data_IF_638947893268
#
_entry.id   IF_638947893268
#
_cell.length_a   1.000
_cell.length_b   1.000
_cell.length_c   1.000
_cell.angle_alpha   90.00
_cell.angle_beta   90.00
_cell.angle_gamma   90.00
#
_symmetry.space_group_name_H-M   'P 1'
#
loop_
_entity.id
_entity.type
_entity.pdbx_description
1 polymer ?
#
# COMPACT_ATOMS: atom_id res chain seq x y z
N UNK A 1 -35.19 17.33 14.12
CA UNK A 1 -34.48 18.33 14.87
C UNK A 1 -35.64 19.57 15.19
N UNK A 2 -36.12 19.53 16.58
CA UNK A 2 -36.84 20.85 17.09
C UNK A 2 -36.34 21.86 17.14
N UNK A 3 -37.09 23.09 17.06
CA UNK A 3 -36.13 24.19 17.13
C UNK A 3 -35.38 24.83 17.74
N UNK A 4 -35.43 24.23 19.29
CA UNK A 4 -34.59 24.01 19.93
C UNK A 4 -32.88 23.78 19.95
N UNK A 5 -32.77 22.09 19.31
CA UNK A 5 -32.08 21.43 19.20
C UNK A 5 -31.14 22.52 18.10
N UNK A 6 -31.29 23.23 17.10
CA UNK A 6 -31.03 23.94 15.83
C UNK A 6 -30.06 25.17 16.71
N UNK A 7 -30.69 25.47 17.47
CA UNK A 7 -29.88 26.78 18.31
C UNK A 7 -28.83 26.07 18.70
N UNK A 8 -29.06 25.08 19.91
CA UNK A 8 -27.90 24.96 20.79
C UNK A 8 -26.72 24.69 19.72
N UNK A 9 -27.07 23.89 18.64
CA UNK A 9 -26.23 23.06 17.46
C UNK A 9 -25.03 24.62 17.07
N UNK A 10 -26.08 24.96 15.85
CA UNK A 10 -25.28 26.61 15.64
C UNK A 10 -24.68 27.43 16.63
N UNK A 11 -25.43 27.21 17.72
CA UNK A 11 -24.51 28.67 18.82
C UNK A 11 -23.34 28.33 19.56
N UNK A 12 -23.15 26.48 19.79
CA UNK A 12 -21.63 25.69 19.57
C UNK A 12 -20.85 25.99 18.50
N UNK A 13 -21.54 25.76 17.72
CA UNK A 13 -20.47 26.27 16.51
C UNK A 13 -19.94 27.21 15.92
N UNK A 14 -20.56 28.19 16.27
CA UNK A 14 -20.27 30.00 16.38
C UNK A 14 -18.74 29.64 16.90
N UNK A 15 -19.12 29.77 18.41
CA UNK A 15 -18.15 29.96 19.69
C UNK A 15 -16.99 29.58 19.16
N UNK A 16 -17.04 27.49 18.89
CA UNK A 16 -16.23 26.96 18.81
C UNK A 16 -14.96 28.08 17.64
N UNK A 17 -15.78 28.36 16.44
CA UNK A 17 -15.17 28.90 15.46
C UNK A 17 -14.76 30.60 15.91
N UNK A 18 -15.47 31.10 16.78
CA UNK A 18 -14.81 32.55 17.31
C UNK A 18 -13.68 32.39 18.30
N UNK A 19 -13.72 31.16 19.10
CA UNK A 19 -12.17 30.63 20.04
C UNK A 19 -11.43 30.52 19.29
N UNK A 20 -11.75 29.91 18.24
CA UNK A 20 -10.13 28.99 16.93
C UNK A 20 -9.64 30.64 16.44
N UNK A 21 -10.47 31.65 16.17
CA UNK A 21 -9.85 32.60 15.26
C UNK A 21 -9.19 33.89 16.36
N UNK A 22 -8.92 33.46 17.57
CA UNK A 22 -8.60 34.05 18.67
C UNK A 22 -7.41 34.02 19.20
N UNK A 23 -6.85 32.72 18.89
CA UNK A 23 -5.98 31.84 19.08
C UNK A 23 -4.86 31.95 18.24
N UNK A 24 -5.09 32.72 17.39
CA UNK A 24 -4.27 33.02 15.99
C UNK A 24 -3.82 34.77 16.22
N UNK A 25 -3.88 35.14 17.24
CA UNK A 25 -2.89 36.53 17.42
C UNK A 25 -1.68 36.41 17.91
N UNK A 26 -0.58 36.26 16.64
CA UNK A 26 0.42 36.36 16.25
C UNK A 26 1.40 36.84 17.46
N UNK A 27 2.28 35.37 17.94
CA UNK A 27 3.43 36.04 18.98
C UNK A 27 4.63 36.86 18.34
N UNK A 28 4.91 37.67 18.63
CA UNK A 28 5.86 38.59 18.59
C UNK A 28 6.92 37.79 18.96
N UNK A 29 7.50 36.31 19.22
CA UNK A 29 8.28 35.95 19.93
C UNK A 29 9.32 35.33 18.37
N UNK A 30 8.86 35.36 17.08
CA UNK A 30 9.86 35.44 16.34
C UNK A 30 10.04 36.82 16.01
N UNK A 31 10.63 37.88 16.95
CA UNK A 31 12.07 39.06 16.63
C UNK A 31 12.93 38.93 17.38
N UNK A 32 13.50 38.43 16.29
CA UNK A 32 14.85 38.57 16.41
C UNK A 32 16.06 37.21 17.54
N UNK A 33 16.06 36.31 17.09
CA UNK A 33 17.23 35.51 17.62
C UNK A 33 18.81 36.50 17.43
N UNK A 34 19.23 36.45 18.32
CA UNK A 34 20.75 37.24 18.21
C UNK A 34 21.09 36.36 17.07
N UNK A 35 21.73 36.86 15.79
CA UNK A 35 22.40 36.27 15.19
C UNK A 35 23.99 36.30 15.87
N UNK A 36 24.10 35.87 16.57
CA UNK A 36 25.51 35.59 17.04
C UNK A 36 26.45 35.58 15.94
N UNK A 37 27.29 36.13 15.86
CA UNK A 37 28.70 36.37 15.08
C UNK A 37 29.72 35.66 15.42
N UNK A 38 29.44 34.16 15.53
CA UNK A 38 30.32 33.32 15.79
C UNK A 38 30.66 33.23 14.72
N UNK A 39 31.82 33.10 14.33
CA UNK A 39 32.57 32.36 13.16
C UNK A 39 32.28 31.37 12.44
N UNK A 40 31.70 31.87 10.86
CA UNK A 40 30.60 31.16 10.30
C UNK A 40 31.53 29.64 9.73
N UNK A 41 31.16 28.53 10.02
CA UNK A 41 31.43 27.36 10.07
C UNK A 41 30.23 27.48 8.86
N UNK A 42 30.95 28.02 7.49
CA UNK A 42 29.89 27.65 6.49
C UNK A 42 29.76 26.56 6.64
N UNK A 43 28.27 25.44 6.81
CA UNK A 43 27.87 24.66 6.22
C UNK A 43 28.24 24.13 4.77
N UNK A 44 28.67 23.03 5.06
CA UNK A 44 29.19 22.27 3.93
C UNK A 44 28.07 21.78 3.00
N UNK A 45 28.00 22.67 1.25
CA UNK A 45 26.77 22.27 0.97
C UNK A 45 26.64 21.26 0.54
N UNK A 46 24.69 21.37 0.74
CA UNK A 46 24.24 19.97 0.69
C UNK A 46 24.81 19.11 -0.69
N UNK A 47 24.73 18.13 -0.49
CA UNK A 47 24.98 16.75 -1.41
C UNK A 47 23.43 16.12 -1.52
N UNK A 48 23.18 16.14 -2.02
CA UNK A 48 22.26 15.28 -2.14
C UNK A 48 21.85 14.03 -3.65
N UNK A 49 21.25 12.74 -2.98
CA UNK A 49 21.43 11.70 -3.84
C UNK A 49 19.83 11.36 -4.11
N UNK A 50 19.06 10.45 -4.82
CA UNK A 50 17.86 10.15 -5.62
C UNK A 50 18.12 9.00 -5.94
N UNK A 51 16.88 8.15 -5.58
CA UNK A 51 16.63 6.95 -5.67
C UNK A 51 15.31 6.26 -6.20
N UNK A 52 15.30 5.96 -7.18
CA UNK A 52 14.11 4.84 -7.64
C UNK A 52 13.29 4.23 -6.42
N UNK A 53 13.13 4.29 -5.74
CA UNK A 53 12.53 3.27 -4.33
C UNK A 53 11.52 2.64 -4.72
N UNK A 54 10.01 3.07 -5.78
CA UNK A 54 9.39 2.18 -6.15
C UNK A 54 9.49 0.99 -6.88
N UNK A 55 10.25 1.34 -8.43
CA UNK A 55 10.61 0.14 -9.28
C UNK A 55 11.36 -0.99 -8.34
N UNK A 56 12.43 -0.45 -7.56
CA UNK A 56 13.33 -1.53 -6.27
C UNK A 56 12.00 -2.39 -6.06
N UNK A 57 11.29 -1.79 -5.01
CA UNK A 57 10.13 -2.68 -4.20
C UNK A 57 9.19 -3.70 -4.83
N UNK A 58 9.73 -3.19 -6.49
CA UNK A 58 8.58 -4.31 -7.09
C UNK A 58 9.33 -5.38 -7.37
N UNK A 59 10.56 -4.88 -8.10
CA UNK A 59 12.08 -6.03 -8.46
C UNK A 59 12.12 -7.18 -7.47
N UNK A 60 11.94 -6.21 -6.36
CA UNK A 60 12.22 -7.19 -4.69
C UNK A 60 11.17 -8.13 -4.23
N UNK A 61 9.91 -7.53 -4.59
CA UNK A 61 8.35 -7.92 -4.57
C UNK A 61 8.29 -9.22 -5.54
N UNK A 62 8.97 -9.52 -6.43
CA UNK A 62 8.64 -10.17 -7.56
C UNK A 62 10.12 -11.01 -7.26
N UNK A 63 11.14 -11.11 -7.26
CA UNK A 63 12.37 -11.60 -6.39
C UNK A 63 11.97 -13.37 -6.03
N UNK A 64 12.96 -14.24 -6.46
CA UNK A 64 13.28 -15.47 -5.63
C UNK A 64 12.66 -15.36 -4.10
N UNK A 65 12.96 -14.16 -3.58
CA UNK A 65 13.13 -14.44 -2.20
C UNK A 65 11.38 -14.12 -1.80
N UNK A 66 10.38 -13.62 -2.59
CA UNK A 66 9.34 -12.67 -2.12
C UNK A 66 8.05 -13.57 -2.92
N UNK A 67 8.54 -14.10 -3.80
CA UNK A 67 7.20 -13.91 -5.04
C UNK A 67 7.20 -15.82 -4.34
N UNK A 68 7.94 -16.58 -4.43
CA UNK A 68 7.91 -18.13 -4.10
C UNK A 68 6.54 -18.44 -2.30
N UNK A 69 6.76 -18.10 -1.69
CA UNK A 69 6.24 -18.04 -0.62
C UNK A 69 5.19 -17.10 -0.70
N UNK A 70 4.33 -16.22 -1.74
CA UNK A 70 3.15 -15.55 -1.93
C UNK A 70 2.17 -16.83 -2.33
N UNK A 71 2.87 -17.00 -3.50
CA UNK A 71 2.16 -17.87 -4.29
C UNK A 71 2.07 -19.59 -3.75
N UNK A 72 2.96 -20.11 -2.76
CA UNK A 72 2.70 -21.24 -1.57
C UNK A 72 1.40 -21.16 -1.02
N UNK A 73 1.15 -19.71 -0.55
CA UNK A 73 -0.01 -19.44 0.69
C UNK A 73 -0.94 -18.98 -0.35
N UNK A 74 -0.48 -18.77 -1.46
CA UNK A 74 -2.26 -18.20 -2.39
C UNK A 74 -2.89 -20.30 -2.79
N UNK A 75 -1.75 -21.14 -3.00
CA UNK A 75 -1.48 -22.40 -3.24
C UNK A 75 -2.25 -23.19 -2.28
N UNK A 76 -1.94 -23.03 -1.03
CA UNK A 76 -2.24 -23.95 0.10
C UNK A 76 -4.02 -23.44 0.92
N UNK A 77 -4.17 -21.82 0.57
CA UNK A 77 -5.30 -21.49 1.01
C UNK A 77 -6.30 -22.24 -0.10
N UNK A 78 -6.00 -22.33 -1.18
CA UNK A 78 -7.24 -22.87 -2.24
C UNK A 78 -7.13 -24.40 -2.17
N UNK A 79 -6.21 -24.86 -1.63
CA UNK A 79 -6.28 -26.67 -1.47
C UNK A 79 -6.95 -26.83 0.11
N UNK A 80 -6.82 -25.69 1.03
CA UNK A 80 -7.55 -26.03 2.36
C UNK A 80 -9.20 -25.72 2.14
N UNK A 81 -9.29 -24.16 1.33
CA UNK A 81 -10.76 -24.21 1.68
C UNK A 81 -11.45 -24.17 0.39
N UNK A 82 -11.22 -24.32 -0.74
CA UNK A 82 -11.77 -24.46 -2.40
C UNK A 82 -11.73 -26.22 -2.56
N UNK A 83 -10.74 -26.56 -2.27
CA UNK A 83 -10.87 -28.14 -2.61
C UNK A 83 -11.95 -28.96 -2.31
N UNK A 84 -12.18 -28.93 -0.83
CA UNK A 84 -13.29 -29.37 -0.41
C UNK A 84 -14.95 -29.31 -1.13
N UNK A 85 -15.14 -28.07 -1.48
CA UNK A 85 -16.36 -27.36 -1.49
C UNK A 85 -16.18 -28.10 -2.87
N UNK A 86 -15.47 -27.93 -3.74
CA UNK A 86 -15.33 -28.49 -5.31
C UNK A 86 -15.35 -29.99 -4.95
N UNK A 87 -15.00 -30.15 -4.63
CA UNK A 87 -15.17 -32.49 -4.23
C UNK A 87 -16.98 -32.27 -3.67
N UNK A 88 -17.35 -31.56 -3.03
CA UNK A 88 -18.73 -31.73 -2.19
C UNK A 88 -19.69 -31.59 -3.66
N UNK A 89 -19.08 -30.45 -4.10
CA UNK A 89 -20.31 -30.16 -5.62
C UNK A 89 -20.12 -31.03 -6.72
N UNK A 90 -18.90 -31.74 -6.85
CA UNK A 90 -18.93 -32.78 -8.08
C UNK A 90 -19.80 -33.74 -7.45
N UNK A 91 -19.57 -34.27 -5.85
CA UNK A 91 -20.51 -35.37 -5.46
C UNK A 91 -22.14 -35.08 -5.86
N UNK A 92 -22.51 -33.53 -5.42
CA UNK A 92 -23.25 -33.76 -5.57
C UNK A 92 -24.29 -33.37 -7.30
N UNK A 93 -23.26 -32.84 -8.11
CA UNK A 93 -23.59 -32.81 -9.44
C UNK A 93 -24.05 -34.61 -9.79
N UNK A 94 -22.71 -36.03 -9.27
CA UNK A 94 -23.48 -37.04 -9.54
C UNK A 94 -24.53 -37.45 -8.70
N UNK A 95 -24.82 -37.40 -7.62
CA UNK A 95 -25.98 -37.34 -7.24
C UNK A 95 -27.39 -36.77 -7.49
N UNK A 96 -27.23 -35.69 -8.26
CA UNK A 96 -28.01 -35.57 -8.70
C UNK A 96 -28.38 -36.06 -10.13
N UNK A 97 -27.66 -36.81 -11.02
CA UNK A 97 -27.75 -37.01 -12.24
C UNK A 97 -28.38 -38.84 -11.67
N UNK A 98 -27.93 -39.68 -10.21
CA UNK A 98 -28.42 -40.54 -9.94
C UNK A 98 -30.11 -40.24 -9.24
N UNK A 99 -30.54 -39.40 -8.22
CA UNK A 99 -32.09 -39.24 -8.14
C UNK A 99 -33.15 -39.46 -9.60
N UNK A 100 -34.24 -40.14 -8.62
CA UNK A 100 -35.63 -39.86 -9.34
C UNK A 100 -36.26 -38.71 -9.05
N UNK A 101 -36.27 -38.21 -10.08
CA UNK A 101 -37.24 -36.55 -10.75
C UNK A 101 -38.57 -36.49 -9.88
N UNK A 102 -38.81 -37.91 -9.54
CA UNK A 102 -40.41 -37.78 -9.30
C UNK A 102 -40.47 -37.36 -7.91
N UNK A 103 -39.30 -37.55 -7.42
CA UNK A 103 -39.00 -37.36 -5.84
C UNK A 103 -38.70 -35.79 -5.70
N UNK A 104 -39.53 -34.75 -5.62
CA UNK A 104 -39.65 -33.34 -5.40
C UNK A 104 -38.68 -33.19 -3.73
N UNK A 105 -38.50 -33.94 -2.81
CA UNK A 105 -38.02 -33.76 -2.05
C UNK A 105 -36.58 -33.42 -1.70
N UNK A 106 -36.26 -34.48 -2.39
CA UNK A 106 -35.04 -35.30 -2.57
C UNK A 106 -34.12 -33.71 -3.56
N UNK A 107 -34.58 -33.72 -4.47
CA UNK A 107 -34.24 -33.07 -5.68
C UNK A 107 -33.88 -31.56 -4.77
N UNK A 108 -34.95 -31.03 -3.96
CA UNK A 108 -35.10 -29.99 -3.05
C UNK A 108 -34.28 -29.32 -2.54
N UNK A 109 -33.73 -31.39 -1.41
CA UNK A 109 -32.54 -30.79 -0.64
C UNK A 109 -31.16 -30.93 -1.72
N UNK A 110 -31.09 -31.77 -2.28
CA UNK A 110 -29.85 -31.43 -3.53
C UNK A 110 -29.44 -30.15 -4.10
N UNK A 111 -30.49 -29.32 -4.40
CA UNK A 111 -30.34 -28.22 -4.80
C UNK A 111 -29.93 -26.94 -3.88
N UNK A 112 -31.26 -26.97 -2.37
CA UNK A 112 -30.65 -26.10 -1.30
C UNK A 112 -28.93 -26.23 -1.38
N UNK A 113 -28.88 -27.19 -0.72
CA UNK A 113 -26.99 -27.93 -0.53
C UNK A 113 -26.17 -27.01 -1.34
N UNK A 114 -26.52 -27.24 -3.07
CA UNK A 114 -25.42 -26.41 -3.95
C UNK A 114 -25.66 -24.97 -3.49
N UNK A 115 -26.86 -24.56 -3.50
CA UNK A 115 -27.19 -23.29 -3.26
C UNK A 115 -26.10 -22.74 -1.86
N UNK A 116 -25.89 -23.78 -1.00
CA UNK A 116 -25.42 -23.46 0.50
C UNK A 116 -23.90 -23.49 0.10
N UNK A 117 -23.30 -24.82 -0.92
CA UNK A 117 -21.63 -24.74 -1.06
C UNK A 117 -21.41 -23.68 -2.41
N UNK A 118 -22.25 -23.35 -3.57
CA UNK A 118 -22.17 -21.87 -3.86
C UNK A 118 -21.50 -20.50 -2.75
N UNK A 119 -22.71 -20.36 -1.91
CA UNK A 119 -22.16 -19.14 -1.20
C UNK A 119 -21.63 -19.37 -0.69
N UNK A 120 -20.49 -20.48 0.18
CA UNK A 120 -19.95 -20.92 0.99
C UNK A 120 -18.89 -21.01 0.46
N UNK A 121 -18.29 -21.22 -1.20
CA UNK A 121 -17.32 -21.11 -1.82
C UNK A 121 -16.75 -19.64 -2.58
N UNK A 122 -18.26 -19.01 -2.42
CA UNK A 122 -17.94 -17.60 -2.73
C UNK A 122 -17.36 -16.39 -1.79
N UNK A 123 -17.72 -17.21 0.02
CA UNK A 123 -17.15 -17.05 1.36
C UNK A 123 -15.79 -16.98 1.40
N UNK A 124 -15.22 -18.44 0.90
CA UNK A 124 -13.96 -18.66 1.08
C UNK A 124 -12.81 -18.13 -0.11
N UNK A 125 -13.77 -17.75 -1.32
CA UNK A 125 -12.69 -16.99 -2.03
C UNK A 125 -12.38 -15.95 -1.72
N UNK A 126 -13.13 -15.41 -0.77
CA UNK A 126 -13.34 -13.91 -0.26
C UNK A 126 -12.17 -13.93 0.96
N UNK A 127 -12.34 -14.97 1.46
CA UNK A 127 -11.35 -15.13 2.49
C UNK A 127 -9.85 -15.50 1.91
N UNK A 128 -9.58 -16.05 0.91
CA UNK A 128 -8.31 -16.54 0.23
C UNK A 128 -8.17 -14.79 0.24
N UNK A 129 -8.35 -13.99 -0.93
CA UNK A 129 -8.45 -12.63 -1.67
C UNK A 129 -7.70 -11.70 -0.27
N UNK A 130 -8.53 -11.99 0.79
CA UNK A 130 -8.03 -10.81 2.18
C UNK A 130 -6.62 -11.32 2.76
N UNK A 131 -6.61 -12.85 2.80
CA UNK A 131 -5.37 -13.57 3.52
C UNK A 131 -4.11 -13.13 2.67
N UNK A 132 -3.85 -13.17 1.10
CA UNK A 132 -3.39 -13.11 0.38
C UNK A 132 -2.73 -11.39 0.32
N UNK A 133 -4.19 -10.51 0.35
CA UNK A 133 -4.15 -9.44 0.39
C UNK A 133 -3.01 -8.67 1.67
N UNK A 134 -3.21 -9.06 3.00
CA UNK A 134 -2.41 -9.27 4.18
C UNK A 134 -0.97 -9.52 4.15
N UNK A 135 -0.99 -10.53 3.91
CA UNK A 135 0.77 -11.22 3.06
C UNK A 135 1.72 -10.26 2.18
N UNK A 136 0.57 -9.82 1.17
CA UNK A 136 1.49 -9.06 0.15
C UNK A 136 1.58 -7.90 0.90
N UNK A 137 0.53 -7.03 1.49
CA UNK A 137 1.05 -5.59 2.30
C UNK A 137 1.81 -5.93 3.33
N UNK A 138 2.44 -6.95 4.16
CA UNK A 138 3.12 -7.50 5.52
C UNK A 138 4.45 -7.15 3.85
N UNK A 139 4.90 -7.98 2.95
CA UNK A 139 5.59 -8.49 2.06
C UNK A 139 6.24 -6.82 1.38
N UNK A 140 4.95 -6.00 1.42
CA UNK A 140 5.87 -4.60 0.50
C UNK A 140 6.44 -3.73 1.54
N UNK A 141 6.03 -3.96 3.18
CA UNK A 141 6.43 -3.35 3.71
C UNK A 141 8.37 -3.45 4.33
N UNK A 142 8.07 -5.07 4.05
CA UNK A 142 9.31 -5.59 4.41
C UNK A 142 10.54 -4.67 3.29
N UNK A 143 9.90 -4.54 1.97
CA UNK A 143 11.06 -5.06 0.70
C UNK A 143 11.13 -3.11 0.93
N UNK A 144 9.94 -2.20 1.35
CA UNK A 144 10.56 -0.85 1.39
C UNK A 144 11.74 -0.76 2.29
N UNK A 145 11.15 -1.30 3.80
CA UNK A 145 12.55 -1.47 4.95
C UNK A 145 13.82 -1.38 4.29
N UNK A 146 14.19 -2.83 2.84
CA UNK A 146 15.03 -3.10 2.83
C UNK A 146 15.92 -2.58 1.91
N UNK A 147 15.08 -1.77 0.80
CA UNK A 147 15.73 -1.03 -0.47
C UNK A 147 15.72 0.23 0.69
N UNK A 148 15.49 0.98 1.23
CA UNK A 148 15.09 1.97 2.39
C UNK A 148 16.65 2.07 3.25
N UNK A 149 16.95 1.15 3.62
CA UNK A 149 18.25 0.82 4.28
C UNK A 149 19.52 0.82 3.45
N UNK A 150 19.55 -0.03 2.46
CA UNK A 150 20.37 -0.02 1.46
C UNK A 150 20.68 1.22 0.97
N UNK A 151 19.61 2.17 0.94
CA UNK A 151 19.72 2.95 0.11
C UNK A 151 20.70 4.47 0.67
N UNK A 152 19.93 4.06 2.06
CA UNK A 152 21.03 5.12 3.02
C UNK A 152 22.16 4.66 3.53
N UNK A 153 22.16 3.59 3.61
CA UNK A 153 24.11 2.72 3.46
C UNK A 153 24.65 3.67 2.53
N UNK A 154 24.50 3.25 1.24
CA UNK A 154 24.78 3.31 -0.52
C UNK A 154 25.07 5.08 0.00
N UNK A 155 24.29 5.73 0.26
CA UNK A 155 24.17 7.42 0.15
C UNK A 155 25.01 7.75 1.27
N UNK A 156 25.44 7.15 2.50
CA UNK A 156 26.91 7.21 3.03
C UNK A 156 28.04 7.57 2.80
N UNK A 157 27.99 5.85 2.09
CA UNK A 157 29.37 5.64 1.54
C UNK A 157 29.39 6.11 0.46
N UNK A 158 28.78 6.75 -0.35
CA UNK A 158 29.31 7.89 -1.27
C UNK A 158 29.40 8.96 -0.75
N UNK A 159 28.79 9.28 0.17
CA UNK A 159 29.42 10.70 1.06
C UNK A 159 28.22 12.17 0.98
N UNK A 160 26.95 11.23 0.71
CA UNK A 160 25.87 12.31 0.42
C UNK A 160 25.05 12.66 1.83
N UNK A 161 24.60 13.68 2.14
CA UNK A 161 23.70 13.95 3.51
C UNK A 161 22.67 14.07 3.14
N UNK A 162 21.67 13.86 1.92
CA UNK A 162 20.74 13.93 1.89
C UNK A 162 20.23 12.80 0.60
N UNK A 163 19.33 12.42 1.05
CA UNK A 163 18.86 11.16 -0.14
C UNK A 163 17.33 11.53 -0.13
N UNK A 164 16.80 11.52 -1.07
CA UNK A 164 15.49 11.95 -2.21
C UNK A 164 14.69 10.62 -2.52
N UNK A 165 13.71 10.06 -2.28
CA UNK A 165 12.60 9.05 -2.42
C UNK A 165 12.45 9.41 -3.53
N UNK A 166 12.23 9.05 -5.07
CA UNK A 166 11.72 9.56 -6.20
C UNK A 166 10.90 8.33 -6.83
N UNK A 167 10.09 8.69 -7.77
CA UNK A 167 9.41 7.42 -9.21
C UNK A 167 10.38 7.85 -9.94
N UNK A 168 11.46 7.32 -10.69
CA UNK A 168 12.26 7.30 -12.04
C UNK A 168 11.98 8.36 -12.78
N UNK A 169 12.48 9.55 -13.08
CA UNK A 169 12.56 10.79 -14.21
C UNK A 169 11.84 10.32 -15.39
N UNK A 170 12.37 9.17 -15.60
CA UNK A 170 12.23 8.31 -17.02
C UNK A 170 11.01 7.40 -17.01
N UNK A 171 10.34 7.08 -16.32
CA UNK A 171 9.22 6.06 -15.74
C UNK A 171 8.07 6.52 -16.65
N UNK A 172 7.39 5.95 -17.96
CA UNK A 172 5.89 6.28 -18.24
C UNK A 172 4.87 6.61 -17.14
N UNK A 173 4.36 7.75 -16.78
CA UNK A 173 3.38 7.80 -16.27
C UNK A 173 2.09 6.57 -16.43
N UNK A 174 1.52 5.85 -15.90
CA UNK A 174 0.53 4.92 -15.24
C UNK A 174 -0.91 5.67 -16.13
N UNK A 175 -1.70 5.63 -17.29
CA UNK A 175 -2.68 6.46 -18.21
C UNK A 175 -4.11 5.53 -17.30
N UNK A 176 -3.87 4.96 -16.55
CA UNK A 176 -5.11 4.10 -16.23
C UNK A 176 -6.48 5.31 -15.28
N UNK A 177 -6.23 5.58 -14.88
CA UNK A 177 -6.87 6.55 -13.87
C UNK A 177 -6.31 7.96 -13.45
N UNK A 178 -7.51 8.85 -13.78
CA UNK A 178 -7.02 10.27 -13.35
C UNK A 178 -6.38 10.56 -11.87
N UNK A 179 -6.64 9.60 -10.81
CA UNK A 179 -6.83 9.45 -9.64
C UNK A 179 -5.33 8.65 -9.53
N UNK A 180 -5.07 7.85 -10.08
CA UNK A 180 -3.44 7.07 -10.18
C UNK A 180 -2.50 8.21 -10.90
N UNK A 181 -3.18 8.62 -11.92
CA UNK A 181 -2.27 9.53 -12.80
C UNK A 181 -1.83 10.77 -11.57
N UNK A 182 -2.78 11.52 -10.83
CA UNK A 182 -2.65 12.43 -9.99
C UNK A 182 -1.20 12.27 -8.60
N UNK A 183 -1.22 10.70 -8.48
CA UNK A 183 -0.58 10.02 -6.93
C UNK A 183 0.74 10.09 -7.84
N UNK A 184 0.37 9.69 -8.92
CA UNK A 184 1.81 8.85 -9.84
C UNK A 184 2.68 10.73 -9.71
N UNK A 185 2.16 11.69 -10.70
CA UNK A 185 2.70 13.22 -10.42
C UNK A 185 3.36 13.55 -9.23
N UNK A 186 2.62 13.44 -8.24
CA UNK A 186 2.58 13.63 -6.55
C UNK A 186 3.88 13.06 -5.83
N UNK A 187 4.24 11.48 -6.51
CA UNK A 187 5.15 10.92 -6.13
C UNK A 187 6.36 10.95 -7.03
N UNK A 188 6.50 12.28 -7.71
CA UNK A 188 8.06 12.38 -8.50
C UNK A 188 8.29 13.96 -8.30
N UNK A 189 8.90 13.72 -6.78
CA UNK A 189 9.73 15.08 -6.27
C UNK A 189 10.48 15.60 -7.06
N UNK A 190 11.30 14.66 -7.84
CA UNK A 190 12.23 15.36 -8.53
C UNK A 190 12.31 14.85 -9.87
N UNK A 191 12.59 16.38 -10.84
CA UNK A 191 12.01 16.04 -12.10
C UNK A 191 13.19 15.94 -12.71
N UNK A 192 14.45 16.49 -12.44
CA UNK A 192 16.00 16.27 -13.12
C UNK A 192 16.58 16.25 -11.92
N UNK A 193 17.69 15.84 -12.03
CA UNK A 193 18.65 15.51 -11.29
C UNK A 193 20.60 15.96 -11.83
N UNK A 194 21.41 16.07 -11.41
CA UNK A 194 23.10 16.27 -11.79
C UNK A 194 23.17 14.51 -12.13
N UNK A 195 24.11 14.87 -12.81
CA UNK A 195 24.72 13.41 -13.00
C UNK A 195 25.36 13.44 -11.98
N UNK A 196 24.91 11.51 -11.68
CA UNK A 196 25.84 10.98 -11.07
C UNK A 196 25.59 11.07 -9.03
N UNK A 197 24.38 11.42 -9.69
CA UNK A 197 23.50 12.03 -8.21
C UNK A 197 22.79 10.29 -7.70
N UNK A 198 21.90 10.17 -8.94
CA UNK A 198 21.21 8.44 -8.40
C UNK A 198 22.11 7.26 -8.70
N UNK A 199 21.49 6.90 -7.20
CA UNK A 199 22.16 6.23 -6.91
C UNK A 199 21.68 4.54 -7.33
N UNK A 200 20.43 4.97 -7.85
CA UNK A 200 18.85 3.52 -8.08
C UNK A 200 19.66 2.17 -8.50
N UNK A 201 21.21 2.07 -9.56
CA UNK A 201 21.44 1.29 -9.50
C UNK A 201 22.74 0.67 -9.04
N UNK A 202 23.01 1.19 -7.90
CA UNK A 202 23.71 1.08 -6.98
C UNK A 202 23.34 0.09 -5.70
N UNK A 203 22.12 0.39 -5.64
CA UNK A 203 21.15 -0.58 -4.80
C UNK A 203 20.66 -1.24 -5.13
N UNK A 204 20.04 -1.32 -6.73
CA UNK A 204 19.62 -2.56 -7.03
C UNK A 204 20.71 -3.39 -7.17
N UNK A 205 22.15 -2.97 -7.00
CA UNK A 205 23.13 -4.33 -7.39
C UNK A 205 23.51 -5.04 -5.76
N UNK A 206 23.23 -4.08 -4.99
CA UNK A 206 23.68 -4.11 -3.30
C UNK A 206 22.38 -5.45 -3.22
N UNK A 207 21.14 -5.14 -3.09
CA UNK A 207 19.85 -6.05 -3.08
C UNK A 207 19.65 -7.06 -4.11
N UNK A 208 20.84 -7.40 -5.04
CA UNK A 208 20.82 -8.57 -5.76
C UNK A 208 19.63 -8.55 -6.85
N UNK A 209 19.18 -7.70 -7.21
CA UNK A 209 18.26 -7.07 -8.15
C UNK A 209 18.92 -7.20 -9.10
N UNK A 210 18.01 -8.60 -10.46
CA UNK A 210 18.16 -8.51 -11.77
C UNK A 210 18.05 -7.69 -12.62
#
# INVERSE_FOLDING_TARGET
MRAGERVLVYGGLVLAVALGLRASVVSPALARAPREAGGGREAPAPVIAVCAVNPLVDDLMDSDRFKPDREELEKTLREELLEPINEELGKLQKDSEAVDRSNEDEVRKLRDRYVELQREGARRQGEIARRVEEKVAAQLVECYGLVRESAIDIAEDLGFNYLLASTGADEELEKETVVALTRDMSNRPVLLSPKGTDITEDVRVDLKLK
#
